data_IF_016559776220
#
_entry.id   IF_016559776220
#
_cell.length_a   1.000
_cell.length_b   1.000
_cell.length_c   1.000
_cell.angle_alpha   90.00
_cell.angle_beta   90.00
_cell.angle_gamma   90.00
#
_symmetry.space_group_name_H-M   'P 1'
#
loop_
_entity.id
_entity.type
_entity.pdbx_description
1 polymer ?
#
# COMPACT_ATOMS: atom_id res chain seq x y z
N UNK A 1 5.57 8.99 0.58
CA UNK A 1 6.07 9.36 1.54
C UNK A 1 5.95 8.33 2.43
N UNK A 2 7.10 7.94 3.60
CA UNK A 2 7.56 8.22 4.49
C UNK A 2 8.86 8.05 5.05
N UNK A 3 9.28 8.55 5.39
CA UNK A 3 10.68 8.96 6.26
C UNK A 3 10.96 7.83 7.28
N UNK A 4 12.64 7.65 7.45
CA UNK A 4 13.30 8.51 7.68
C UNK A 4 15.12 8.00 6.80
N UNK A 5 15.72 8.97 6.39
CA UNK A 5 17.01 8.58 5.08
C UNK A 5 16.59 8.14 3.83
N UNK A 6 15.28 8.53 3.08
CA UNK A 6 15.02 8.41 1.50
C UNK A 6 14.53 6.98 1.53
N UNK A 7 14.00 6.40 2.28
CA UNK A 7 13.07 5.07 2.02
C UNK A 7 11.82 5.03 1.74
N UNK A 8 11.12 4.33 1.67
CA UNK A 8 9.38 4.10 1.48
C UNK A 8 8.93 3.06 0.35
N UNK A 9 7.75 3.22 0.13
CA UNK A 9 7.16 1.76 -0.55
C UNK A 9 6.57 2.90 -1.61
N UNK A 10 6.11 2.27 -2.53
CA UNK A 10 5.77 2.88 -4.04
C UNK A 10 4.32 1.56 -4.10
N UNK A 11 3.11 1.39 -3.81
CA UNK A 11 2.33 0.83 -4.04
C UNK A 11 1.47 0.94 -5.52
N UNK A 12 1.11 0.14 -6.09
CA UNK A 12 0.24 0.00 -7.41
C UNK A 12 -1.17 -0.85 -7.07
N UNK A 13 -1.85 -0.48 -7.83
CA UNK A 13 -3.02 -1.15 -7.74
C UNK A 13 -3.13 -2.72 -8.66
N UNK A 14 -3.55 -3.25 -8.63
CA UNK A 14 -3.67 -4.45 -9.44
C UNK A 14 -5.13 -4.43 -10.05
N UNK A 15 -5.56 -3.86 -10.50
CA UNK A 15 -7.23 -3.20 -10.48
C UNK A 15 -7.83 -4.94 -11.30
N UNK A 16 -8.52 -5.66 -10.08
CA UNK A 16 -9.15 -6.49 -10.54
C UNK A 16 -11.09 -6.69 -10.09
N UNK A 17 -11.92 -7.42 -11.15
CA UNK A 17 -13.22 -7.60 -10.54
C UNK A 17 -13.64 -8.23 -8.67
N UNK A 18 -13.83 -7.79 -8.06
CA UNK A 18 -14.30 -8.46 -6.85
C UNK A 18 -13.15 -8.56 -5.96
N UNK A 19 -12.48 -8.57 -5.99
CA UNK A 19 -10.97 -8.18 -5.45
C UNK A 19 -9.78 -7.65 -5.89
N UNK A 20 -9.53 -6.50 -6.02
CA UNK A 20 -8.22 -5.96 -6.57
C UNK A 20 -6.95 -6.43 -5.21
N UNK A 21 -5.65 -6.40 -6.01
CA UNK A 21 -4.80 -6.36 -5.15
C UNK A 21 -3.87 -5.43 -5.34
N UNK A 22 -3.50 -5.33 -3.86
CA UNK A 22 -2.10 -4.09 -3.89
C UNK A 22 -0.65 -4.67 -3.90
N UNK A 23 -0.04 -4.39 -4.67
CA UNK A 23 1.74 -4.78 -4.63
C UNK A 23 2.09 -3.79 -4.07
N UNK A 24 3.11 -3.87 -3.34
CA UNK A 24 4.37 -3.13 -2.49
C UNK A 24 5.54 -3.72 -2.91
N UNK A 25 6.64 -2.09 -3.05
CA UNK A 25 7.65 -2.22 -4.02
C UNK A 25 8.21 -1.33 -3.20
N UNK A 26 9.59 -1.22 -3.07
CA UNK A 26 10.90 -0.47 -2.25
C UNK A 26 11.09 0.69 -2.95
N UNK A 27 10.53 1.72 -2.86
CA UNK A 27 10.94 3.16 -3.32
C UNK A 27 12.58 3.62 -4.02
N UNK A 28 13.18 2.75 -3.29
CA UNK A 28 15.15 3.29 -3.63
C UNK A 28 15.32 1.87 -4.93
N UNK A 29 14.50 1.57 -4.85
CA UNK A 29 15.19 -0.07 -6.07
C UNK A 29 16.20 -1.14 -4.86
N UNK A 30 16.60 -1.92 -5.89
CA UNK A 30 17.39 -3.19 -5.14
C UNK A 30 18.72 -2.20 -4.64
N UNK A 31 19.23 -3.23 -3.81
CA UNK A 31 20.89 -2.57 -3.66
C UNK A 31 21.73 -2.28 -4.37
N UNK A 32 21.95 -1.12 -4.20
CA UNK A 32 23.32 -0.77 -5.95
C UNK A 32 22.18 -0.54 -6.94
N UNK A 33 21.01 -1.17 -7.17
CA UNK A 33 20.47 -0.66 -8.54
C UNK A 33 19.36 0.02 -8.10
N UNK A 34 18.92 1.67 -8.07
CA UNK A 34 17.97 2.56 -7.51
C UNK A 34 17.09 2.66 -8.66
N UNK A 35 16.80 1.82 -9.92
CA UNK A 35 15.99 1.47 -10.88
C UNK A 35 15.11 1.00 -11.00
N UNK A 36 16.16 -0.92 -9.99
CA UNK A 36 15.26 -2.07 -10.01
C UNK A 36 13.81 -2.50 -9.28
N UNK A 37 12.81 -2.14 -9.27
CA UNK A 37 12.04 -2.27 -8.73
C UNK A 37 11.18 -3.78 -8.96
N UNK A 38 11.52 -4.55 -9.56
CA UNK A 38 10.93 -5.85 -10.17
C UNK A 38 10.87 -7.62 -8.97
N UNK A 39 11.34 -6.94 -7.65
CA UNK A 39 10.38 -7.70 -6.39
C UNK A 39 9.36 -6.43 -5.81
N UNK A 40 8.15 -7.91 -5.82
CA UNK A 40 6.98 -7.54 -5.08
C UNK A 40 7.61 -7.92 -3.04
N UNK A 41 7.62 -6.89 -2.69
CA UNK A 41 7.54 -6.91 -1.29
C UNK A 41 6.43 -7.84 -0.38
N UNK A 42 5.58 -7.25 -0.67
CA UNK A 42 4.17 -7.69 -0.58
C UNK A 42 3.06 -7.85 -1.61
N UNK A 43 2.16 -8.56 -0.95
CA UNK A 43 1.00 -8.19 -1.76
C UNK A 43 -0.12 -7.86 -1.01
N UNK A 44 -1.78 -7.11 -0.95
CA UNK A 44 -2.51 -7.28 -0.24
C UNK A 44 -4.04 -7.38 -0.74
N UNK A 45 -4.64 -8.25 -0.19
CA UNK A 45 -6.27 -8.33 -0.58
C UNK A 45 -6.91 -7.99 0.30
N UNK A 46 -7.60 -7.18 0.31
CA UNK A 46 -8.36 -6.34 1.08
C UNK A 46 -10.31 -6.32 0.76
N UNK A 47 -10.45 -6.78 -0.16
CA UNK A 47 -11.80 -7.18 -0.68
C UNK A 47 -12.27 -5.49 -2.06
N UNK A 48 -11.92 -4.92 -1.99
CA UNK A 48 -12.32 -3.77 -2.52
C UNK A 48 -12.39 -4.37 -4.03
N UNK A 49 -13.33 -3.73 -4.96
CA UNK A 49 -13.53 -4.10 -6.25
C UNK A 49 -13.17 -3.34 -7.03
N UNK A 50 -12.16 -3.67 -8.35
CA UNK A 50 -11.82 -2.61 -9.35
C UNK A 50 -11.83 -1.34 -9.00
N UNK A 51 -10.37 -1.18 -7.99
CA UNK A 51 -9.59 -0.17 -7.69
C UNK A 51 -8.80 0.57 -8.43
N UNK A 52 -9.65 1.76 -8.82
CA UNK A 52 -8.68 2.78 -9.97
C UNK A 52 -7.89 3.60 -9.43
N UNK A 53 -8.18 3.90 -7.68
CA UNK A 53 -7.66 5.17 -7.43
C UNK A 53 -7.07 4.17 -5.75
N UNK A 54 -5.81 5.10 -5.44
CA UNK A 54 -4.97 4.41 -3.79
C UNK A 54 -4.50 5.83 -3.76
N UNK A 55 -4.92 5.90 -2.23
CA UNK A 55 -3.87 6.98 -1.33
C UNK A 55 -3.33 6.66 -0.36
N UNK A 56 -2.12 7.12 0.44
CA UNK A 56 -1.63 6.90 1.58
C UNK A 56 -0.84 7.87 2.32
N UNK A 57 -0.99 7.42 4.02
CA UNK A 57 -0.52 8.55 4.49
C UNK A 57 -0.18 7.69 5.79
N UNK A 58 1.23 7.75 6.76
CA UNK A 58 1.68 7.47 7.70
C UNK A 58 1.78 8.34 8.83
N UNK A 59 1.24 9.60 9.08
CA UNK A 59 1.17 10.72 10.16
C UNK A 59 0.15 9.76 10.93
N UNK A 60 0.03 10.06 12.23
CA UNK A 60 -0.54 9.54 13.02
C UNK A 60 -1.82 9.99 12.92
N UNK A 61 -3.10 9.04 12.19
CA UNK A 61 -4.37 9.88 12.21
C UNK A 61 -5.38 9.84 13.23
N UNK A 62 -4.41 9.21 14.89
CA UNK A 62 -5.52 8.76 15.71
C UNK A 62 -5.43 7.47 16.10
N UNK A 63 -6.70 6.70 17.32
CA UNK A 63 -6.11 5.49 17.97
C UNK A 63 -6.25 4.28 17.06
N UNK A 64 -6.70 4.72 15.97
CA UNK A 64 -7.40 3.62 14.95
C UNK A 64 -6.10 3.54 13.70
N UNK A 65 -5.37 4.38 13.71
CA UNK A 65 -5.06 4.73 12.40
C UNK A 65 -3.54 5.45 12.92
N UNK A 66 -2.67 4.99 14.09
CA UNK A 66 -1.70 5.42 14.99
C UNK A 66 0.11 5.95 13.78
N UNK A 67 -0.06 4.25 12.90
CA UNK A 67 0.61 4.58 11.70
C UNK A 67 0.19 5.25 10.27
N UNK A 68 -0.95 5.38 10.36
CA UNK A 68 -1.72 5.93 8.96
C UNK A 68 -2.13 4.78 8.52
N UNK A 69 -2.35 4.97 7.33
CA UNK A 69 -3.13 4.04 6.40
C UNK A 69 -3.57 4.29 5.06
N UNK A 70 -3.44 3.05 4.22
CA UNK A 70 -4.03 2.95 2.52
C UNK A 70 -5.10 3.11 2.71
N UNK A 71 -5.99 4.35 1.80
CA UNK A 71 -7.19 4.06 1.29
C UNK A 71 -7.38 3.33 -0.21
N UNK A 72 -8.01 2.68 -0.52
CA UNK A 72 -8.67 2.08 -2.01
C UNK A 72 -9.77 2.60 -2.32
N UNK A 73 -10.38 2.64 -3.44
CA UNK A 73 -11.82 3.22 -3.83
C UNK A 73 -12.41 1.57 -4.29
N UNK A 74 -13.53 1.20 -4.03
CA UNK A 74 -14.16 0.06 -4.11
C UNK A 74 -15.52 0.51 -4.93
N UNK A 75 -15.55 -0.22 -6.12
CA UNK A 75 -16.56 0.47 -7.22
C UNK A 75 -17.74 -0.74 -6.68
N UNK A 76 -18.05 -1.44 -6.09
CA UNK A 76 -19.55 -2.39 -5.91
C UNK A 76 -19.64 -1.93 -5.12
N UNK A 77 -19.26 -1.37 -4.10
CA UNK A 77 -20.09 -1.04 -3.16
C UNK A 77 -20.08 0.77 -2.60
N UNK A 78 -19.34 1.28 -3.53
CA UNK A 78 -19.26 3.20 -3.90
C UNK A 78 -18.98 4.11 -2.83
N UNK A 79 -17.35 3.06 -2.18
CA UNK A 79 -16.81 3.55 -0.60
C UNK A 79 -15.68 3.66 -1.24
N UNK A 80 -14.43 3.54 0.26
CA UNK A 80 -13.52 3.22 0.24
C UNK A 80 -13.39 2.79 1.38
N UNK A 81 -12.48 1.82 1.26
CA UNK A 81 -11.65 0.92 2.20
C UNK A 81 -10.63 1.89 2.70
N UNK A 82 -10.33 1.52 4.09
CA UNK A 82 -9.18 2.02 4.87
C UNK A 82 -8.56 0.95 5.43
N UNK A 83 -7.01 0.27 5.32
CA UNK A 83 -6.63 0.09 5.85
C UNK A 83 -5.07 0.29 6.57
N UNK A 84 -5.14 -0.32 7.45
CA UNK A 84 -4.10 0.15 8.70
C UNK A 84 -3.13 -0.06 7.85
N UNK A 85 -2.22 0.70 8.33
CA UNK A 85 -0.30 0.76 8.02
C UNK A 85 0.24 -0.29 8.92
N UNK A 86 0.00 -0.60 10.16
CA UNK A 86 0.29 -1.35 10.73
C UNK A 86 0.09 -3.42 10.23
N UNK A 87 -0.80 -3.02 9.68
CA UNK A 87 -1.71 -4.34 8.96
C UNK A 87 -0.54 -4.78 7.47
N UNK A 88 -0.29 -3.87 6.81
CA UNK A 88 0.66 -3.96 6.12
C UNK A 88 1.88 -4.19 5.87
N UNK A 89 2.33 -3.61 6.69
CA UNK A 89 3.80 -3.77 7.52
C UNK A 89 4.68 -4.82 7.66
N UNK A 90 3.27 -5.87 8.55
CA UNK A 90 3.57 -7.42 9.39
C UNK A 90 3.04 -8.26 8.05
N UNK A 91 3.20 -7.91 6.85
CA UNK A 91 3.62 -8.34 5.43
C UNK A 91 4.51 -8.72 4.83
N UNK A 92 5.74 -7.14 5.51
CA UNK A 92 6.53 -6.92 4.34
C UNK A 92 8.02 -7.62 5.26
N UNK A 93 8.80 -8.47 4.50
CA UNK A 93 10.21 -8.74 4.96
C UNK A 93 10.72 -8.26 5.69
N UNK A 94 11.32 -8.92 7.10
CA UNK A 94 12.16 -8.53 8.02
C UNK A 94 13.21 -8.36 7.89
#
# INVERSE_FOLDING_TARGET
>A
MYSQAGGGYVICTEQLRGSSAYHVFSRTGAAGNPHDHSRTLAVLRGGADSTDGLDAASANLGPNFPAGLLVAMNSSGKNFLLYRWSDIQALLPK
#
